data_IF_145145376843
#
_entry.id   IF_145145376843
#
_cell.length_a   1.000
_cell.length_b   1.000
_cell.length_c   1.000
_cell.angle_alpha   90.00
_cell.angle_beta   90.00
_cell.angle_gamma   90.00
#
_symmetry.space_group_name_H-M   'P 1'
#
loop_
_entity.id
_entity.type
_entity.pdbx_description
1 polymer ?
#
# COMPACT_ATOMS: atom_id res chain seq x y z
N UNK A 1 9.81 35.90 0.78
CA UNK A 1 8.77 34.82 1.61
C UNK A 1 7.87 34.72 0.35
N UNK A 2 7.60 35.75 -0.21
CA UNK A 2 6.22 35.54 -1.35
C UNK A 2 6.11 34.10 -1.91
N UNK A 3 7.45 34.36 -2.87
CA UNK A 3 7.89 33.01 -4.04
C UNK A 3 7.88 31.74 -3.24
N UNK A 4 8.23 31.88 -1.94
CA UNK A 4 8.43 30.47 -0.96
C UNK A 4 7.24 30.10 -0.54
N UNK A 5 6.24 31.00 -0.46
CA UNK A 5 4.56 30.94 -0.08
C UNK A 5 3.70 30.33 -1.05
N UNK A 6 4.07 31.07 -2.42
CA UNK A 6 3.52 30.68 -3.46
C UNK A 6 4.13 29.19 -4.07
N UNK A 7 5.05 28.62 -3.53
CA UNK A 7 5.56 27.50 -3.55
C UNK A 7 5.14 26.28 -2.80
N UNK A 8 4.65 26.64 -1.23
CA UNK A 8 4.18 25.69 -0.60
C UNK A 8 2.40 25.78 -1.16
N UNK A 9 2.23 26.76 -1.36
CA UNK A 9 0.77 26.60 -1.50
C UNK A 9 0.16 25.91 -2.87
N UNK A 10 1.09 25.87 -3.89
CA UNK A 10 1.25 24.61 -5.14
C UNK A 10 1.38 23.35 -4.56
N UNK A 11 2.13 23.15 -3.72
CA UNK A 11 2.25 21.83 -3.36
C UNK A 11 1.32 21.04 -2.37
N UNK A 12 0.71 22.14 -1.43
CA UNK A 12 -0.24 21.79 -1.01
C UNK A 12 -1.57 21.50 -1.08
N UNK A 13 -1.70 22.73 -2.35
CA UNK A 13 -2.88 22.20 -3.47
C UNK A 13 -3.15 20.85 -3.84
N UNK A 14 -2.04 20.20 -4.20
CA UNK A 14 -2.08 19.04 -5.06
C UNK A 14 -1.95 17.73 -3.95
N UNK A 15 -1.64 17.97 -2.80
CA UNK A 15 -2.07 16.95 -1.90
C UNK A 15 -3.21 16.19 -2.40
N UNK A 16 -3.49 15.11 -2.45
CA UNK A 16 -4.41 13.67 -2.06
C UNK A 16 -4.39 12.85 -1.11
N UNK A 17 -5.08 12.58 -0.33
CA UNK A 17 -5.58 11.56 0.40
C UNK A 17 -5.33 10.08 -0.44
N UNK A 18 -4.47 9.59 -0.51
CA UNK A 18 -4.37 8.00 -0.95
C UNK A 18 -5.73 7.32 -0.65
N UNK A 19 -5.75 7.20 0.63
CA UNK A 19 -6.89 6.49 1.14
C UNK A 19 -8.31 6.59 0.87
N UNK A 20 -8.89 7.85 0.66
CA UNK A 20 -9.94 8.39 0.15
C UNK A 20 -10.24 8.25 -1.39
N UNK A 21 -8.61 8.02 -1.92
CA UNK A 21 -8.66 7.60 -3.47
C UNK A 21 -8.66 6.10 -3.53
N UNK A 22 -8.71 5.19 -2.55
CA UNK A 22 -8.87 4.13 -2.53
C UNK A 22 -9.96 3.40 -2.30
N UNK A 23 -10.63 4.07 -1.77
CA UNK A 23 -12.55 4.32 -0.81
C UNK A 23 -13.25 4.31 -1.75
N UNK A 24 -12.55 5.13 -2.63
CA UNK A 24 -14.01 5.87 -3.94
C UNK A 24 -13.36 5.24 -5.40
N UNK A 25 -12.54 4.41 -5.58
CA UNK A 25 -11.83 3.22 -6.85
C UNK A 25 -12.41 1.97 -6.28
N UNK A 26 -13.42 1.61 -7.02
CA UNK A 26 -14.13 0.20 -6.27
C UNK A 26 -12.57 -1.02 -7.01
N UNK A 27 -11.91 -0.86 -8.10
CA UNK A 27 -11.05 -1.78 -8.40
C UNK A 27 -10.13 -1.66 -7.61
N UNK A 28 -9.31 -0.47 -6.81
CA UNK A 28 -8.38 -0.44 -5.89
C UNK A 28 -8.84 -1.05 -4.63
N UNK A 29 -10.06 -0.55 -4.36
CA UNK A 29 -10.71 -1.12 -3.17
C UNK A 29 -10.63 -2.90 -2.91
N UNK A 30 -11.10 -3.07 -4.32
CA UNK A 30 -11.27 -5.05 -4.31
C UNK A 30 -9.88 -5.37 -3.78
N UNK A 31 -8.59 -5.12 -4.14
CA UNK A 31 -7.24 -5.30 -3.76
C UNK A 31 -7.14 -5.60 -2.14
N UNK A 32 -7.90 -5.10 -1.54
CA UNK A 32 -7.73 -4.55 0.11
C UNK A 32 -8.69 -5.59 1.05
N UNK A 33 -9.49 -6.84 0.04
CA UNK A 33 -10.57 -7.44 0.63
C UNK A 33 -9.83 -8.31 1.86
N UNK A 34 -8.88 -8.82 1.85
CA UNK A 34 -7.61 -9.48 2.98
C UNK A 34 -7.40 -8.70 4.11
N UNK A 35 -7.68 -7.36 4.37
CA UNK A 35 -7.24 -6.70 5.28
C UNK A 35 -8.35 -6.01 6.55
N UNK A 36 -9.64 -5.67 5.42
CA UNK A 36 -10.77 -4.93 5.73
C UNK A 36 -11.73 -5.19 5.76
N UNK A 37 -12.18 -6.05 4.61
CA UNK A 37 -13.43 -6.53 4.20
C UNK A 37 -13.67 -8.22 4.30
N UNK A 38 -12.84 -9.18 4.88
CA UNK A 38 -12.89 -10.67 5.14
C UNK A 38 -12.04 -10.96 6.03
N UNK A 39 -11.97 -10.75 7.17
CA UNK A 39 -10.94 -10.93 8.11
C UNK A 39 -11.26 -12.32 8.77
N UNK A 40 -11.85 -13.06 8.53
CA UNK A 40 -12.09 -14.29 8.71
C UNK A 40 -11.93 -15.51 7.50
N UNK A 41 -11.47 -14.74 5.91
CA UNK A 41 -11.77 -15.72 5.16
C UNK A 41 -9.80 -15.23 4.73
N UNK A 42 -9.30 -16.93 5.21
CA UNK A 42 -7.51 -17.12 4.97
C UNK A 42 -7.47 -16.16 3.45
N UNK A 43 -6.56 -16.28 3.62
CA UNK A 43 -5.55 -15.51 2.46
C UNK A 43 -5.05 -16.78 1.15
N UNK A 44 -5.84 -17.49 0.28
CA UNK A 44 -5.44 -18.92 -0.65
C UNK A 44 -3.61 -18.54 -0.77
N UNK A 45 -3.10 -17.37 -1.40
CA UNK A 45 -2.40 -16.84 -2.08
C UNK A 45 -1.18 -16.57 -1.04
N UNK A 46 -0.89 -16.68 0.35
CA UNK A 46 -0.16 -15.78 1.12
C UNK A 46 0.47 -17.41 2.29
N UNK A 47 1.28 -17.97 2.34
CA UNK A 47 1.74 -18.82 3.18
C UNK A 47 2.41 -17.82 4.25
N UNK A 48 2.24 -18.30 5.55
CA UNK A 48 3.28 -17.55 6.79
C UNK A 48 4.22 -19.04 7.06
N UNK A 49 5.57 -18.45 7.71
CA UNK A 49 6.70 -19.30 8.37
C UNK A 49 7.27 -18.75 9.48
N UNK A 50 7.84 -18.83 10.31
CA UNK A 50 8.77 -18.97 11.43
C UNK A 50 9.46 -18.03 11.01
N UNK A 51 10.40 -16.62 11.48
CA UNK A 51 11.98 -15.89 11.73
C UNK A 51 12.02 -15.74 12.65
N UNK A 52 12.92 -16.43 13.18
CA UNK A 52 13.62 -16.18 14.94
C UNK A 52 12.46 -15.85 15.97
N UNK A 53 11.22 -16.41 16.24
CA UNK A 53 10.51 -16.73 16.89
C UNK A 53 8.71 -15.61 16.33
N UNK A 54 9.00 -14.66 15.35
CA UNK A 54 8.04 -14.31 14.62
C UNK A 54 7.30 -14.80 12.99
N UNK A 55 5.89 -15.17 13.37
CA UNK A 55 5.26 -15.32 12.32
C UNK A 55 5.86 -14.08 11.17
N UNK A 56 6.06 -14.25 10.04
CA UNK A 56 6.30 -13.72 8.47
C UNK A 56 5.69 -14.51 8.05
N UNK A 57 5.15 -13.40 6.21
CA UNK A 57 5.37 -14.50 5.12
C UNK A 57 6.27 -15.21 4.33
N UNK A 58 5.76 -16.07 3.77
CA UNK A 58 6.55 -16.82 3.41
C UNK A 58 7.66 -16.07 2.61
N UNK A 59 8.42 -16.14 1.84
CA UNK A 59 9.22 -16.02 0.68
C UNK A 59 8.39 -16.41 -0.58
N UNK A 60 7.85 -15.50 -1.21
CA UNK A 60 7.64 -15.85 -2.58
C UNK A 60 8.43 -15.72 -3.68
N UNK A 61 8.76 -16.54 -4.59
CA UNK A 61 9.85 -16.35 -5.83
C UNK A 61 9.33 -14.80 -6.61
N UNK A 62 9.15 -13.97 -6.22
CA UNK A 62 9.19 -12.63 -6.66
C UNK A 62 10.50 -12.34 -6.93
N UNK A 63 10.94 -12.30 -7.83
CA UNK A 63 12.82 -11.51 -8.10
C UNK A 63 12.84 -10.44 -7.76
N UNK A 64 13.90 -10.03 -7.05
CA UNK A 64 14.05 -8.58 -6.32
C UNK A 64 13.53 -7.50 -7.12
N UNK A 65 13.27 -6.43 -7.40
CA UNK A 65 12.83 -5.54 -8.32
C UNK A 65 14.08 -5.15 -8.59
N UNK A 66 14.61 -4.93 -9.86
CA UNK A 66 15.81 -4.51 -10.78
C UNK A 66 15.47 -3.33 -10.37
N UNK A 67 15.79 -2.13 -9.32
CA UNK A 67 15.82 -0.62 -9.62
C UNK A 67 16.08 -0.51 -11.01
N UNK A 68 15.68 0.13 -12.02
CA UNK A 68 16.12 0.31 -13.65
C UNK A 68 16.97 1.53 -12.76
N UNK A 69 18.30 1.45 -13.64
CA UNK A 69 19.15 2.63 -13.97
C UNK A 69 18.72 3.92 -15.15
#
# INVERSE_FOLDING_TARGET
AAEFEAAVERHVDGYACEWKGVLEDPDKLSRFVSFVNAPDVPVPTITFTENSGRKVPAPVPIGMPKVGR
#
